data_IF_102274309493
#
_entry.id   IF_102274309493
#
_cell.length_a   1.000
_cell.length_b   1.000
_cell.length_c   1.000
_cell.angle_alpha   90.00
_cell.angle_beta   90.00
_cell.angle_gamma   90.00
#
_symmetry.space_group_name_H-M   'P 1'
#
loop_
_entity.id
_entity.type
_entity.pdbx_description
1 polymer ?
#
# COMPACT_ATOMS: atom_id res chain seq x y z
N UNK A 1 -3.72 -10.22 4.60
CA UNK A 1 -3.34 -10.10 3.23
C UNK A 1 -1.85 -10.14 3.57
N UNK A 2 -1.65 -8.73 4.30
CA UNK A 2 -0.39 -8.22 4.16
C UNK A 2 0.61 -9.51 5.11
N UNK A 3 0.69 -9.76 5.93
CA UNK A 3 1.22 -10.38 6.86
C UNK A 3 1.32 -11.75 6.40
N UNK A 4 0.35 -12.53 5.50
CA UNK A 4 0.47 -13.42 4.51
C UNK A 4 1.24 -13.60 3.08
N UNK A 5 1.28 -12.66 2.73
CA UNK A 5 1.54 -12.60 0.95
C UNK A 5 3.48 -11.60 1.28
N UNK A 6 3.29 -10.71 1.89
CA UNK A 6 4.98 -10.00 2.44
C UNK A 6 6.52 -11.19 2.23
N UNK A 7 6.30 -12.22 3.59
CA UNK A 7 7.05 -13.47 3.57
C UNK A 7 7.28 -14.44 2.18
N UNK A 8 5.83 -14.01 1.54
CA UNK A 8 6.02 -14.89 0.17
C UNK A 8 6.77 -14.24 -0.70
N UNK A 9 6.45 -12.46 -1.45
CA UNK A 9 7.10 -12.10 -2.21
C UNK A 9 8.82 -11.77 -1.61
N UNK A 10 8.65 -11.50 -0.41
CA UNK A 10 10.47 -11.77 0.16
C UNK A 10 10.93 -13.14 -0.43
N UNK A 11 10.35 -14.37 0.14
CA UNK A 11 10.79 -15.56 -0.37
C UNK A 11 11.13 -15.65 -2.08
N UNK A 12 10.58 -15.10 -2.47
CA UNK A 12 10.46 -15.07 -3.94
C UNK A 12 11.43 -14.14 -4.83
N UNK A 13 12.01 -12.90 -3.99
CA UNK A 13 12.79 -11.82 -4.72
C UNK A 13 11.37 -11.12 -5.66
N UNK A 14 10.65 -10.73 -5.18
CA UNK A 14 9.70 -10.16 -5.89
C UNK A 14 9.87 -8.42 -6.28
N UNK A 15 10.13 -7.87 -6.92
CA UNK A 15 10.74 -6.53 -6.74
C UNK A 15 9.20 -5.65 -7.06
N UNK A 16 8.47 -5.31 -7.20
CA UNK A 16 7.43 -4.93 -8.14
C UNK A 16 6.15 -5.51 -7.31
N UNK A 17 5.06 -5.43 -6.93
CA UNK A 17 3.74 -5.33 -6.82
C UNK A 17 2.89 -4.13 -7.26
N UNK A 18 1.44 -4.64 -8.35
CA UNK A 18 0.95 -4.03 -8.95
C UNK A 18 -0.45 -4.03 -8.74
N UNK A 19 -1.51 -3.29 -7.56
CA UNK A 19 -2.74 -3.28 -7.66
C UNK A 19 -3.40 -2.48 -7.83
N UNK A 20 -4.42 -3.43 -8.01
CA UNK A 20 -6.09 -2.28 -8.11
C UNK A 20 -7.01 -2.05 -7.39
N UNK A 21 -7.96 -1.98 -7.59
CA UNK A 21 -9.22 -1.51 -6.49
C UNK A 21 -9.24 -0.09 -5.93
N UNK A 22 -8.18 0.06 -5.48
CA UNK A 22 -8.59 1.70 -5.41
C UNK A 22 -8.29 2.33 -5.98
N UNK A 23 -9.28 3.68 -6.17
CA UNK A 23 -9.12 4.22 -7.51
C UNK A 23 -8.81 5.46 -6.81
N UNK A 24 -7.47 5.44 -6.59
CA UNK A 24 -6.51 6.77 -5.65
C UNK A 24 -5.19 5.91 -6.68
N UNK A 25 -4.05 6.95 -6.88
CA UNK A 25 -2.85 6.66 -7.10
C UNK A 25 -2.05 6.34 -5.57
N UNK A 26 -1.25 5.51 -5.69
CA UNK A 26 -0.30 5.36 -4.58
C UNK A 26 1.26 4.31 -4.70
N UNK A 27 2.28 5.20 -4.36
CA UNK A 27 3.68 4.53 -4.39
C UNK A 27 4.27 4.37 -2.94
N UNK A 28 4.42 2.80 -2.56
CA UNK A 28 5.34 2.77 -1.15
C UNK A 28 6.11 3.02 -2.26
N UNK A 29 7.25 3.07 -0.58
CA UNK A 29 8.66 3.22 0.09
C UNK A 29 8.73 1.66 -0.58
N UNK A 30 10.39 1.07 -0.88
CA UNK A 30 10.41 0.17 -1.03
C UNK A 30 10.44 -1.04 0.73
N UNK A 31 9.99 -1.78 0.97
CA UNK A 31 9.60 -2.63 2.03
C UNK A 31 9.35 -4.11 1.41
N UNK A 32 10.40 -4.66 2.75
CA UNK A 32 10.64 -6.01 2.52
C UNK A 32 10.18 -6.47 4.34
N UNK A 33 9.47 -7.43 4.54
CA UNK A 33 9.19 -8.38 5.42
C UNK A 33 10.05 -7.81 6.76
N UNK A 34 9.78 -8.43 8.59
CA UNK A 34 10.19 -7.90 9.00
C UNK A 34 10.64 -9.26 9.60
N UNK A 35 10.93 -10.50 8.70
CA UNK A 35 11.31 -11.76 9.47
C UNK A 35 10.36 -12.68 10.05
N UNK A 36 9.34 -11.91 11.27
CA UNK A 36 8.32 -12.02 12.34
C UNK A 36 7.30 -12.88 11.95
N UNK A 37 6.71 -13.56 12.58
CA UNK A 37 4.96 -14.10 12.10
C UNK A 37 4.35 -13.35 13.20
N UNK A 38 3.42 -13.15 12.20
CA UNK A 38 2.33 -12.07 12.77
C UNK A 38 1.35 -12.51 13.08
N UNK A 39 0.41 -12.20 13.78
CA UNK A 39 -1.30 -13.18 14.32
C UNK A 39 -1.75 -12.31 13.10
N UNK A 40 -3.04 -12.59 12.50
CA UNK A 40 -4.22 -13.01 11.51
C UNK A 40 -5.50 -12.15 11.92
N UNK A 41 -5.60 -11.44 11.62
CA UNK A 41 -7.08 -10.53 11.94
C UNK A 41 -8.17 -10.64 10.62
N UNK A 42 -9.44 -10.73 10.82
CA UNK A 42 -10.16 -10.46 10.21
C UNK A 42 -11.55 -9.90 11.01
N UNK A 43 -12.38 -9.57 9.44
CA UNK A 43 -13.09 -8.56 9.83
C UNK A 43 -14.76 -9.77 9.69
N UNK A 44 -15.34 -9.51 11.09
CA UNK A 44 -16.64 -10.00 11.16
C UNK A 44 -18.18 -9.77 10.85
N UNK A 45 -19.33 -10.67 10.43
CA UNK A 45 -20.13 -9.81 10.24
C UNK A 45 -20.78 -9.26 11.40
N UNK A 46 -21.05 -8.12 10.81
CA UNK A 46 -22.51 -7.18 11.83
C UNK A 46 -23.56 -7.97 12.45
N UNK A 47 -23.73 -7.83 13.76
CA UNK A 47 -25.22 -8.36 14.41
C UNK A 47 -25.71 -9.19 13.67
N UNK A 48 -26.49 -8.46 12.84
CA UNK A 48 -27.42 -8.87 11.21
C UNK A 48 -27.29 -9.88 10.48
N UNK A 49 -25.90 -9.49 10.45
CA UNK A 49 -24.80 -10.57 9.08
C UNK A 49 -25.60 -10.49 7.72
N UNK A 50 -26.02 -9.16 7.43
CA UNK A 50 -25.88 -8.49 6.25
C UNK A 50 -24.98 -8.16 5.80
N UNK A 51 -24.10 -7.39 6.58
CA UNK A 51 -22.41 -7.01 6.20
C UNK A 51 -21.12 -7.34 7.37
N UNK A 52 -20.42 -6.71 6.78
CA UNK A 52 -18.75 -7.03 7.72
C UNK A 52 -19.12 -5.44 8.93
N UNK A 53 -18.17 -6.24 9.74
CA UNK A 53 -18.12 -4.62 10.93
C UNK A 53 -16.83 -3.75 10.46
N UNK A 54 -16.59 -2.89 9.55
CA UNK A 54 -15.66 -1.91 9.28
C UNK A 54 -14.93 -1.41 10.33
N UNK A 55 -15.56 -1.36 11.70
CA UNK A 55 -15.28 -1.25 12.66
C UNK A 55 -14.25 -1.45 13.83
N UNK A 56 -14.57 -3.08 13.43
CA UNK A 56 -13.81 -3.69 14.47
C UNK A 56 -12.86 -4.78 13.30
N UNK A 57 -11.85 -5.27 13.78
CA UNK A 57 -11.30 -6.65 13.83
C UNK A 57 -11.10 -7.78 14.47
N UNK A 58 -11.13 -8.66 14.23
CA UNK A 58 -10.87 -9.94 15.27
C UNK A 58 -9.61 -11.02 15.16
N UNK A 59 -8.87 -11.28 15.99
CA UNK A 59 -7.77 -12.14 16.00
C UNK A 59 -8.16 -13.55 15.76
N UNK A 60 -7.88 -14.02 14.35
CA UNK A 60 -8.41 -15.19 13.98
C UNK A 60 -8.05 -16.65 15.12
N UNK A 61 -7.15 -16.68 15.66
CA UNK A 61 -6.97 -17.23 16.93
C UNK A 61 -7.73 -17.40 18.26
N UNK A 62 -7.22 -16.01 18.91
CA UNK A 62 -8.22 -16.04 20.07
C UNK A 62 -9.19 -15.09 19.91
N UNK A 63 -10.16 -14.78 18.95
CA UNK A 63 -11.05 -14.15 19.01
C UNK A 63 -11.22 -12.44 19.74
N UNK A 64 -10.22 -12.01 19.70
CA UNK A 64 -9.93 -10.60 20.33
C UNK A 64 -10.07 -10.10 19.75
N UNK A 65 -10.83 -8.75 19.75
CA UNK A 65 -11.38 -7.83 18.94
C UNK A 65 -10.46 -6.32 18.99
N UNK A 66 -10.26 -6.14 18.07
CA UNK A 66 -9.30 -4.94 18.05
C UNK A 66 -10.68 -3.48 17.42
N UNK A 67 -10.82 -2.24 18.23
CA UNK A 67 -11.27 -0.86 17.41
C UNK A 67 -10.82 -0.34 16.27
N UNK A 68 -10.91 -0.64 15.02
CA UNK A 68 -9.89 -0.02 14.17
C UNK A 68 -10.42 1.74 13.63
N UNK A 69 -11.75 2.31 13.96
CA UNK A 69 -11.93 3.56 13.70
C UNK A 69 -12.63 4.25 15.30
N UNK A 70 -11.78 4.15 16.32
CA UNK A 70 -11.91 4.90 17.75
C UNK A 70 -12.66 5.68 17.64
N UNK A 71 -14.09 6.40 18.41
CA UNK A 71 -14.48 7.49 18.68
C UNK A 71 -13.61 8.61 18.76
N UNK A 72 -14.09 9.84 18.84
CA UNK A 72 -12.94 11.20 19.00
C UNK A 72 -13.43 11.26 20.92
N UNK A 73 -12.36 11.09 21.69
CA UNK A 73 -11.99 10.82 23.09
C UNK A 73 -11.70 9.78 23.63
N UNK A 74 -11.82 8.59 22.92
CA UNK A 74 -11.90 7.84 23.49
C UNK A 74 -10.06 7.00 23.30
N UNK A 75 -9.83 7.57 24.11
CA UNK A 75 -8.20 7.59 24.39
C UNK A 75 -7.43 6.42 24.31
N UNK A 76 -8.42 5.08 25.14
CA UNK A 76 -8.01 4.01 25.85
C UNK A 76 -8.16 2.98 24.32
N UNK A 77 -9.11 3.16 23.66
CA UNK A 77 -9.19 2.43 22.35
C UNK A 77 -7.97 2.76 21.47
N UNK A 78 -7.53 4.25 21.23
CA UNK A 78 -6.81 5.03 20.52
C UNK A 78 -5.49 4.10 21.15
N UNK A 79 -5.09 3.90 22.22
CA UNK A 79 -3.95 3.68 22.68
C UNK A 79 -3.79 2.15 22.24
N UNK A 80 -4.73 1.19 22.68
CA UNK A 80 -4.72 0.12 21.75
C UNK A 80 -4.59 -0.56 20.44
N UNK A 81 -5.33 0.72 19.87
CA UNK A 81 -5.23 0.82 18.17
C UNK A 81 -3.45 1.14 17.96
N UNK A 82 -3.57 1.99 18.80
CA UNK A 82 -1.65 2.07 18.26
C UNK A 82 -0.71 1.31 18.52
N UNK A 83 -0.74 0.56 19.52
CA UNK A 83 -0.63 -0.86 20.55
C UNK A 83 -0.48 -2.24 19.32
N UNK A 84 -1.43 -1.88 18.75
CA UNK A 84 -1.61 -3.54 17.93
C UNK A 84 -1.00 -3.30 16.39
N UNK A 85 -0.91 -1.35 16.01
CA UNK A 85 -0.38 -1.27 14.89
C UNK A 85 1.25 -2.00 15.04
N UNK A 86 1.35 -1.26 15.85
CA UNK A 86 3.22 -1.80 16.32
C UNK A 86 3.48 -2.92 16.37
N UNK A 87 2.67 -3.33 17.33
CA UNK A 87 3.17 -4.69 17.01
C UNK A 87 2.78 -5.71 15.98
N UNK A 88 1.91 -5.23 14.83
CA UNK A 88 1.33 -5.71 13.80
C UNK A 88 2.02 -5.12 12.27
N UNK A 89 3.24 -3.90 12.40
CA UNK A 89 3.87 -3.65 11.53
C UNK A 89 4.67 -5.17 10.94
N UNK A 90 4.35 -5.76 9.82
CA UNK A 90 4.97 -6.70 9.40
C UNK A 90 5.95 -6.15 8.13
N UNK A 91 6.49 -5.22 8.11
CA UNK A 91 7.44 -4.52 7.19
C UNK A 91 8.26 -3.85 7.67
N UNK A 92 9.49 -3.84 7.50
CA UNK A 92 10.67 -2.72 7.43
C UNK A 92 10.59 -1.72 5.91
N UNK A 93 10.63 -0.49 6.33
CA UNK A 93 11.30 0.07 5.20
C UNK A 93 12.81 0.10 4.87
N UNK A 94 12.96 0.35 3.56
CA UNK A 94 14.15 0.23 3.03
C UNK A 94 14.91 1.64 2.72
N UNK A 95 16.20 1.80 3.46
CA UNK A 95 16.29 3.12 3.23
C UNK A 95 17.81 3.51 2.14
N UNK A 96 16.37 3.85 0.97
CA UNK A 96 17.12 4.55 -0.09
C UNK A 96 17.23 5.84 -0.77
N UNK A 97 17.95 6.44 -0.85
CA UNK A 97 18.07 7.51 -2.07
C UNK A 97 17.37 7.86 -2.59
N UNK A 98 16.13 8.62 -3.36
CA UNK A 98 15.93 9.12 -4.66
C UNK A 98 14.94 7.83 -5.28
N UNK A 99 15.18 7.97 -6.70
CA UNK A 99 13.98 7.35 -7.42
C UNK A 99 14.78 6.32 -8.40
N UNK A 100 15.80 6.48 -8.06
CA UNK A 100 16.31 4.92 -8.90
C UNK A 100 17.71 4.14 -8.02
N UNK A 101 16.74 3.08 -7.98
CA UNK A 101 17.64 2.00 -6.59
C UNK A 101 18.32 1.22 -7.65
N UNK A 102 19.32 -0.03 -7.34
CA UNK A 102 19.92 -0.89 -7.59
C UNK A 102 19.73 -2.26 -6.87
N UNK A 103 19.71 -2.97 -6.94
CA UNK A 103 19.04 -4.31 -6.64
C UNK A 103 18.84 -4.13 -5.08
N UNK A 104 17.93 -3.41 -4.90
CA UNK A 104 16.95 -3.39 -3.89
C UNK A 104 16.53 -4.74 -2.76
N UNK A 105 16.36 -4.61 -1.70
CA UNK A 105 15.98 -5.66 -0.89
C UNK A 105 14.41 -5.32 -0.98
N UNK A 106 13.90 -4.26 -0.43
CA UNK A 106 12.45 -4.26 -0.72
C UNK A 106 11.82 -4.11 -1.86
N UNK A 107 10.58 -4.90 -1.74
CA UNK A 107 9.32 -4.91 -2.96
C UNK A 107 8.62 -3.14 -2.94
N UNK A 108 8.41 -2.65 -4.13
CA UNK A 108 7.78 -1.57 -4.63
C UNK A 108 6.36 -2.07 -4.52
N UNK A 109 5.11 -1.31 -4.03
CA UNK A 109 3.72 -1.43 -3.89
C UNK A 109 2.92 -0.58 -4.77
N UNK A 110 2.61 -0.66 -5.98
CA UNK A 110 1.53 0.33 -6.13
C UNK A 110 0.07 -0.09 -7.08
N UNK A 111 -0.55 1.29 -6.24
CA UNK A 111 -1.86 1.35 -7.00
C UNK A 111 -1.58 2.20 -8.29
N UNK A 112 -2.84 1.98 -9.07
CA UNK A 112 -2.38 2.81 -10.42
C UNK A 112 -3.98 4.10 -10.52
N UNK A 113 -4.61 4.33 -9.74
CA UNK A 113 -5.90 4.94 -9.72
C UNK A 113 -6.83 4.27 -10.79
N UNK A 114 -7.62 5.19 -11.30
CA UNK A 114 -8.78 4.73 -12.08
C UNK A 114 -8.11 5.30 -13.76
N UNK A 115 -8.05 4.63 -14.45
CA UNK A 115 -7.80 4.98 -16.22
C UNK A 115 -8.80 5.43 -16.84
N UNK A 116 -10.07 4.94 -16.32
CA UNK A 116 -11.32 5.42 -17.31
C UNK A 116 -12.22 6.82 -16.54
N UNK A 117 -11.51 7.10 -15.18
CA UNK A 117 -12.38 8.31 -15.05
C UNK A 117 -13.86 7.84 -14.30
N UNK A 118 -14.34 6.88 -14.14
CA UNK A 118 -15.52 6.04 -14.27
C UNK A 118 -15.96 6.39 -12.29
N UNK A 119 -14.64 5.58 -11.39
CA UNK A 119 -14.87 6.32 -9.68
C UNK A 119 -13.56 6.65 -9.23
N UNK A 120 -13.57 7.24 -8.38
CA UNK A 120 -12.68 8.11 -7.50
C UNK A 120 -12.88 7.88 -6.19
N UNK A 121 -11.83 7.60 -5.35
CA UNK A 121 -12.12 7.18 -3.60
C UNK A 121 -11.19 8.49 -3.13
N UNK A 122 -11.26 9.51 -1.72
CA UNK A 122 -10.75 10.71 -1.32
C UNK A 122 -9.32 9.42 -0.91
N UNK A 123 -8.23 10.14 -0.36
CA UNK A 123 -7.21 10.04 -0.11
C UNK A 123 -7.40 9.90 1.37
N UNK A 124 -7.11 9.29 2.24
CA UNK A 124 -7.45 8.99 3.65
C UNK A 124 -6.75 9.99 4.37
N UNK A 125 -7.06 11.15 5.42
CA UNK A 125 -6.27 12.34 5.63
C UNK A 125 -4.76 12.13 6.34
N UNK A 126 -4.20 11.21 6.87
CA UNK A 126 -2.63 10.76 7.09
C UNK A 126 -1.96 9.92 6.37
N UNK A 127 -1.13 10.55 5.76
CA UNK A 127 -0.20 9.16 4.73
C UNK A 127 0.49 8.61 5.43
N UNK A 128 0.58 7.52 5.33
CA UNK A 128 1.26 6.38 6.05
C UNK A 128 2.95 6.73 6.08
N UNK A 129 3.26 6.05 6.89
CA UNK A 129 5.14 6.34 6.82
C UNK A 129 5.93 5.98 5.61
N UNK A 130 4.93 4.63 5.01
CA UNK A 130 5.36 3.39 4.32
C UNK A 130 5.04 3.86 2.67
N UNK A 131 4.28 5.04 2.42
CA UNK A 131 3.54 5.34 1.10
C UNK A 131 4.98 6.50 0.64
N UNK A 132 5.69 6.52 -0.26
CA UNK A 132 6.58 7.84 -0.83
C UNK A 132 6.02 9.07 -1.50
N UNK A 133 4.77 8.44 -2.76
CA UNK A 133 3.85 9.17 -3.10
C UNK A 133 2.52 8.71 -3.19
N UNK A 134 1.35 9.93 -3.24
CA UNK A 134 0.90 9.65 -3.52
C UNK A 134 -0.49 10.66 -4.07
N UNK A 135 -1.47 10.66 -4.94
CA UNK A 135 -2.52 11.86 -5.05
C UNK A 135 -4.05 11.31 -5.95
N UNK A 136 -4.17 12.31 -5.51
CA UNK A 136 -6.15 12.11 -6.02
C UNK A 136 -6.24 13.49 -6.66
N UNK A 137 -6.31 13.26 -8.49
CA UNK A 137 -6.79 14.78 -8.76
C UNK A 137 -8.10 14.50 -9.85
N UNK A 138 -8.98 13.55 -9.16
CA UNK A 138 -10.15 13.40 -9.80
C UNK A 138 -10.25 12.91 -11.38
N UNK A 139 -8.83 13.01 -11.89
CA UNK A 139 -8.52 12.92 -13.49
C UNK A 139 -8.27 11.41 -13.41
N UNK A 140 -8.77 10.61 -15.20
CA UNK A 140 -8.05 9.39 -15.44
C UNK A 140 -6.09 9.64 -15.16
N UNK A 141 -6.01 8.27 -15.07
CA UNK A 141 -5.02 8.29 -14.73
C UNK A 141 -3.80 6.66 -15.08
N UNK A 142 -3.12 6.93 -15.97
CA UNK A 142 -1.98 5.86 -16.31
C UNK A 142 -0.88 5.75 -16.36
N UNK A 143 -0.21 4.41 -16.00
CA UNK A 143 1.33 4.34 -16.06
C UNK A 143 2.02 3.56 -17.10
N UNK A 144 3.24 3.87 -17.43
CA UNK A 144 3.79 3.59 -18.42
C UNK A 144 4.94 2.33 -17.55
N UNK A 145 5.27 1.15 -17.72
CA UNK A 145 6.14 0.36 -17.72
C UNK A 145 7.15 -0.08 -18.70
N UNK A 146 8.59 0.01 -18.67
CA UNK A 146 9.79 -0.31 -19.47
C UNK A 146 10.24 -0.75 -18.72
N UNK A 147 10.30 -2.33 -19.01
CA UNK A 147 11.72 -3.60 -18.73
C UNK A 147 12.24 -3.87 -19.15
N UNK A 148 13.77 -4.55 -19.00
CA UNK A 148 14.15 -4.98 -20.02
C UNK A 148 14.55 -5.80 -18.83
N UNK A 149 16.32 -6.50 -19.55
CA UNK A 149 16.93 -7.70 -18.07
C UNK A 149 17.62 -7.41 -16.96
N UNK A 150 17.70 -5.77 -17.07
CA UNK A 150 18.30 -5.42 -16.40
C UNK A 150 17.98 -4.04 -15.45
N UNK A 151 16.75 -3.67 -15.88
CA UNK A 151 16.02 -2.29 -15.41
C UNK A 151 14.56 -2.38 -15.28
N UNK A 152 13.71 -1.53 -14.15
CA UNK A 152 12.53 -1.85 -14.65
C UNK A 152 12.03 -0.41 -14.50
N UNK A 153 11.38 0.12 -15.27
CA UNK A 153 11.24 2.25 -14.85
C UNK A 153 9.72 1.95 -15.05
N UNK A 154 8.85 3.29 -13.97
CA UNK A 154 7.62 3.15 -14.04
C UNK A 154 7.17 4.65 -14.13
N UNK A 155 6.73 4.88 -15.06
CA UNK A 155 6.06 6.16 -15.17
C UNK A 155 4.78 6.48 -14.35
N UNK A 156 3.86 7.62 -14.05
CA UNK A 156 2.98 7.98 -14.00
C UNK A 156 1.93 8.95 -14.30
N UNK A 157 1.12 9.63 -15.23
CA UNK A 157 0.37 10.18 -15.35
C UNK A 157 -1.48 10.31 -15.44
N UNK A 158 -1.73 11.72 -16.19
CA UNK A 158 -2.82 12.03 -15.73
C UNK A 158 -3.45 12.62 -16.59
N UNK A 159 -4.62 12.61 -17.52
CA UNK A 159 -5.50 13.42 -18.34
C UNK A 159 -5.89 14.61 -17.87
N UNK A 160 -5.28 15.50 -17.98
CA UNK A 160 -6.51 16.80 -17.73
C UNK A 160 -7.61 17.06 -18.61
N UNK A 161 -8.89 18.12 -18.41
CA UNK A 161 -9.92 18.21 -19.17
C UNK A 161 -9.77 19.03 -20.23
N UNK A 162 -8.58 19.24 -20.29
CA UNK A 162 -8.29 19.65 -21.78
C UNK A 162 -7.59 18.85 -22.94
N UNK A 163 -7.07 17.90 -22.08
CA UNK A 163 -6.54 16.57 -22.64
C UNK A 163 -5.17 16.59 -23.17
N UNK A 164 -4.42 17.39 -22.02
CA UNK A 164 -3.40 17.56 -21.94
C UNK A 164 -2.49 16.30 -21.08
N UNK A 165 -1.59 16.00 -20.94
CA UNK A 165 -0.98 14.87 -20.36
C UNK A 165 0.53 15.38 -19.33
N UNK A 166 0.00 14.99 -17.72
CA UNK A 166 0.68 15.68 -16.93
C UNK A 166 1.51 14.32 -16.44
N UNK A 167 3.05 14.46 -15.42
CA UNK A 167 3.29 13.55 -14.17
C UNK A 167 2.62 14.27 -13.44
N UNK A 168 2.35 12.88 -12.36
CA UNK A 168 1.51 12.80 -11.31
C UNK A 168 2.66 12.29 -10.06
N UNK A 169 3.69 11.89 -10.74
CA UNK A 169 5.12 11.38 -9.76
C UNK A 169 6.22 11.63 -10.52
N UNK A 170 7.41 11.37 -9.76
CA UNK A 170 8.52 11.19 -10.44
C UNK A 170 9.58 9.71 -11.26
N UNK A 171 9.44 9.44 -12.25
CA UNK A 171 10.03 8.15 -12.70
C UNK A 171 10.72 7.72 -11.15
N UNK A 172 10.23 6.11 -10.97
CA UNK A 172 10.52 5.14 -10.23
C UNK A 172 11.32 4.13 -11.15
N UNK A 173 12.70 4.12 -10.91
CA UNK A 173 13.75 3.08 -11.48
C UNK A 173 13.94 2.05 -10.76
N UNK A 174 13.97 0.50 -10.92
CA UNK A 174 14.61 -0.04 -10.21
C UNK A 174 15.89 -0.78 -11.40
N UNK A 175 17.24 -0.72 -10.89
CA UNK A 175 18.32 -1.61 -12.03
C UNK A 175 18.61 -2.93 -11.37
N UNK A 176 18.85 -3.77 -11.82
CA UNK A 176 19.45 -5.09 -11.50
C UNK A 176 20.72 -5.65 -11.70
N UNK A 177 21.70 -5.46 -11.27
CA UNK A 177 22.76 -5.80 -11.83
C UNK A 177 23.06 -7.84 -12.27
N UNK A 178 23.65 -8.07 -12.84
CA UNK A 178 23.71 -8.79 -13.32
C UNK A 178 24.17 -9.93 -12.50
N UNK A 179 23.46 -11.51 -11.90
CA UNK A 179 24.04 -12.24 -10.66
C UNK A 179 24.83 -13.54 -11.24
#
# INVERSE_FOLDING_TARGET
LRTQLTPVFDANDIDVVLQGHDHTYSRSKLLYGDGQTHQSYEFQLNADGTDYDWDHAANVETGEQITLNPEDGDEEAKAALDAFKEDNQCYTIEDVDGNTVTDPQGTLYMTANSASGSKYYELVSTQQDYIAARSQNWLPSYSIITMDAEKFTIDTYQITDDGSVEAIDDTFTIEKTAK
#
